data_IF_288105693795
#
_entry.id   IF_288105693795
#
_cell.length_a   1.000
_cell.length_b   1.000
_cell.length_c   1.000
_cell.angle_alpha   90.00
_cell.angle_beta   90.00
_cell.angle_gamma   90.00
#
_symmetry.space_group_name_H-M   'P 1'
#
loop_
_entity.id
_entity.type
_entity.pdbx_description
1 polymer ?
#
# COMPACT_ATOMS: atom_id res chain seq x y z
N UNK A 1 2.59 -10.06 11.30
CA UNK A 1 1.89 -8.95 10.33
C UNK A 1 1.66 -8.10 10.74
N UNK A 2 2.25 -6.96 10.06
CA UNK A 2 1.93 -5.60 10.11
C UNK A 2 0.60 -5.23 10.59
N UNK A 3 -0.40 -5.41 9.75
CA UNK A 3 -1.33 -5.26 9.64
C UNK A 3 -1.64 -4.09 8.45
N UNK A 4 -0.94 -3.37 7.74
CA UNK A 4 -0.58 -2.34 6.56
C UNK A 4 -1.13 -3.24 5.18
N UNK A 5 -1.47 -4.87 5.37
CA UNK A 5 -1.78 -5.29 4.11
C UNK A 5 -3.20 -4.81 3.50
N UNK A 6 -3.51 -4.68 2.33
CA UNK A 6 -4.75 -3.96 2.03
C UNK A 6 -4.93 -2.14 2.00
N UNK A 7 -4.19 -2.26 2.72
CA UNK A 7 -4.28 -0.29 3.21
C UNK A 7 -3.76 0.20 1.87
N UNK A 8 -3.81 1.10 1.20
CA UNK A 8 -3.41 2.01 0.64
C UNK A 8 -2.01 2.75 0.93
N UNK A 9 -1.72 2.93 -0.19
CA UNK A 9 0.33 3.57 0.14
C UNK A 9 1.12 2.45 0.97
N UNK A 10 0.59 1.74 1.33
CA UNK A 10 1.32 0.89 2.58
C UNK A 10 1.11 -0.37 2.30
N UNK A 11 0.06 -0.91 1.11
CA UNK A 11 -0.14 -2.28 1.31
C UNK A 11 0.99 -3.39 0.22
N UNK A 12 2.12 -2.72 -0.29
CA UNK A 12 2.82 -3.43 -1.46
C UNK A 12 4.25 -4.27 -0.67
N UNK A 13 4.70 -5.06 -1.19
CA UNK A 13 5.31 -6.00 -0.35
C UNK A 13 6.77 -4.97 0.17
N UNK A 14 7.26 -4.25 -0.97
CA UNK A 14 8.26 -3.22 -0.91
C UNK A 14 7.87 -1.97 0.17
N UNK A 15 6.71 -1.52 0.40
CA UNK A 15 6.42 -0.46 1.58
C UNK A 15 6.40 -1.06 2.64
N UNK A 16 5.59 -2.69 2.90
CA UNK A 16 5.20 -3.56 4.25
C UNK A 16 7.14 -3.99 4.60
N UNK A 17 8.38 -4.17 4.05
CA UNK A 17 9.47 -3.68 4.39
C UNK A 17 9.81 -2.77 4.59
N UNK A 18 9.33 -1.22 4.52
CA UNK A 18 9.70 -0.18 5.21
C UNK A 18 8.98 0.05 6.23
N UNK A 19 8.05 -0.45 6.61
CA UNK A 19 7.25 -0.44 7.30
C UNK A 19 8.44 -1.14 8.87
N UNK A 20 8.32 -2.42 8.84
CA UNK A 20 9.17 -3.39 9.29
C UNK A 20 10.51 -3.09 9.63
N UNK A 21 11.14 -2.23 8.67
CA UNK A 21 12.79 -2.04 9.48
C UNK A 21 12.54 -0.51 9.92
N UNK A 22 11.36 0.76 9.81
CA UNK A 22 11.39 1.61 10.38
C UNK A 22 10.70 1.74 11.35
N UNK A 23 9.78 0.51 11.61
CA UNK A 23 8.66 0.25 13.10
C UNK A 23 8.33 2.21 13.07
N UNK A 24 7.45 2.66 12.34
CA UNK A 24 6.31 3.49 12.52
C UNK A 24 6.10 3.92 13.76
N UNK A 25 5.94 4.66 14.58
CA UNK A 25 5.21 5.45 15.41
C UNK A 25 4.28 6.52 15.40
N UNK A 26 4.96 7.74 14.71
CA UNK A 26 4.34 8.38 14.36
C UNK A 26 3.40 8.93 12.85
N UNK A 27 2.75 9.84 12.97
CA UNK A 27 2.05 10.08 11.26
C UNK A 27 2.71 10.67 10.45
N UNK A 28 3.99 11.41 10.86
CA UNK A 28 5.48 11.88 10.31
C UNK A 28 6.34 10.87 9.90
N UNK A 29 6.58 9.45 10.82
CA UNK A 29 7.49 9.03 9.90
C UNK A 29 6.47 8.29 9.11
N UNK A 30 5.14 8.05 8.64
CA UNK A 30 4.53 7.39 7.55
C UNK A 30 4.48 8.40 6.60
N UNK A 31 4.42 9.37 6.90
CA UNK A 31 4.98 11.01 5.49
C UNK A 31 6.12 10.65 4.95
N UNK A 32 7.42 10.07 5.47
CA UNK A 32 8.81 9.64 5.41
C UNK A 32 8.46 8.48 4.60
N UNK A 33 8.10 7.26 5.22
CA UNK A 33 7.60 6.39 4.26
C UNK A 33 6.93 6.24 2.86
N UNK A 34 5.73 7.12 2.55
CA UNK A 34 5.19 7.45 1.63
C UNK A 34 6.28 8.20 0.74
N UNK A 35 6.66 9.56 1.41
CA UNK A 35 7.62 10.18 0.15
C UNK A 35 9.20 9.08 -0.32
N UNK A 36 9.63 8.73 0.90
CA UNK A 36 10.73 7.59 0.39
C UNK A 36 10.20 6.53 -0.29
N UNK A 37 9.40 5.92 -0.97
CA UNK A 37 8.79 4.56 -1.74
C UNK A 37 8.21 5.28 -3.10
N UNK A 38 8.18 6.70 -3.51
CA UNK A 38 7.88 7.54 -4.38
C UNK A 38 8.75 7.76 -5.07
N UNK A 39 9.90 8.26 -4.60
CA UNK A 39 11.02 8.51 -5.10
C UNK A 39 12.29 7.47 -5.47
N UNK A 40 13.05 8.04 -6.63
CA UNK A 40 14.21 7.59 -7.32
C UNK A 40 15.23 7.13 -6.44
N UNK A 41 16.05 6.21 -6.17
CA UNK A 41 17.68 6.73 -5.21
C UNK A 41 17.40 6.76 -4.08
N UNK A 42 16.19 6.88 -3.23
CA UNK A 42 16.02 7.65 -2.18
C UNK A 42 15.99 6.82 -1.22
N UNK A 43 15.42 5.82 -1.39
CA UNK A 43 15.41 4.54 0.51
C UNK A 43 16.26 3.41 -0.12
N UNK A 44 16.65 2.55 -0.95
CA UNK A 44 17.35 1.60 -1.42
C UNK A 44 19.03 2.22 -1.73
N UNK A 45 20.23 2.13 -0.46
CA UNK A 45 21.26 2.55 -0.94
C UNK A 45 21.99 3.69 -0.60
N UNK A 46 20.52 4.43 0.41
CA UNK A 46 20.47 6.02 0.50
C UNK A 46 20.05 6.26 2.01
N UNK A 47 18.73 6.30 2.38
CA UNK A 47 17.44 6.56 3.49
C UNK A 47 18.27 5.10 4.32
N UNK A 48 17.34 3.93 3.65
CA UNK A 48 17.83 2.65 4.33
C UNK A 48 19.11 2.59 5.07
N UNK A 49 20.23 2.90 4.51
CA UNK A 49 21.64 2.65 4.85
C UNK A 49 22.10 3.43 6.17
N UNK A 50 21.32 4.34 5.81
CA UNK A 50 20.96 6.04 7.16
C UNK A 50 20.47 5.38 8.34
N UNK A 51 19.30 4.91 8.09
CA UNK A 51 18.27 4.11 9.43
C UNK A 51 19.01 2.84 10.14
N UNK A 52 20.05 2.27 9.35
CA UNK A 52 20.45 1.15 9.76
C UNK A 52 21.81 1.57 10.40
N UNK A 53 21.98 2.85 10.01
CA UNK A 53 23.14 3.37 10.62
C UNK A 53 22.97 3.89 12.08
N UNK A 54 21.77 3.84 11.98
CA UNK A 54 21.23 4.29 13.28
C UNK A 54 20.48 6.53 13.07
N UNK A 55 20.65 6.49 12.18
CA UNK A 55 20.45 7.88 11.81
C UNK A 55 18.93 8.35 11.91
N UNK A 56 18.28 9.05 13.04
CA UNK A 56 16.32 8.93 12.67
C UNK A 56 15.84 9.07 11.24
N UNK A 57 14.54 8.37 11.45
CA UNK A 57 13.81 8.24 10.09
C UNK A 57 13.56 9.60 9.72
N UNK A 58 13.22 10.52 10.46
CA UNK A 58 12.39 11.90 10.48
C UNK A 58 13.70 12.77 9.71
N UNK A 59 15.22 12.68 10.06
CA UNK A 59 16.02 13.25 9.85
C UNK A 59 16.63 13.00 8.38
N UNK A 60 16.28 12.20 8.03
CA UNK A 60 16.56 11.47 6.73
C UNK A 60 15.70 12.54 5.51
N UNK A 61 16.14 12.58 4.47
CA UNK A 61 15.75 13.19 3.57
C UNK A 61 14.68 12.76 2.99
N UNK A 62 13.02 12.81 3.26
CA UNK A 62 11.99 11.61 2.94
C UNK A 62 11.23 12.39 1.85
N UNK A 63 11.20 14.02 1.63
CA UNK A 63 10.02 14.61 0.34
C UNK A 63 11.56 15.57 -0.02
N UNK A 64 10.87 16.53 -1.20
CA UNK A 64 12.16 17.38 -1.37
C UNK A 64 11.75 18.73 -0.72
N UNK A 65 10.60 19.13 0.26
CA UNK A 65 10.50 19.56 0.87
C UNK A 65 11.50 19.82 2.19
N UNK A 66 11.88 18.70 2.24
CA UNK A 66 12.80 18.65 3.62
C UNK A 66 14.13 19.16 3.68
N UNK A 67 14.25 19.07 2.32
CA UNK A 67 15.86 19.76 1.40
C UNK A 67 15.85 20.91 1.88
N UNK A 68 15.14 21.63 1.39
CA UNK A 68 14.71 23.20 1.37
C UNK A 68 14.75 23.83 2.80
N UNK A 69 13.62 23.07 3.55
CA UNK A 69 13.50 23.59 5.25
C UNK A 69 14.86 23.04 6.06
N UNK A 70 15.41 22.14 5.68
CA UNK A 70 16.49 21.70 6.45
C UNK A 70 17.69 22.92 6.22
N UNK A 71 17.71 23.17 4.72
CA UNK A 71 18.93 23.75 4.31
C UNK A 71 18.69 25.16 4.99
N UNK A 72 17.35 25.85 4.91
CA UNK A 72 17.22 26.92 5.47
C UNK A 72 17.17 27.24 7.00
N UNK A 73 17.16 25.85 7.77
CA UNK A 73 17.41 26.12 8.94
C UNK A 73 18.90 26.20 9.35
N UNK A 74 19.31 25.48 8.48
CA UNK A 74 21.32 25.57 8.70
C UNK A 74 21.79 27.17 8.95
N UNK A 75 20.78 28.04 7.85
CA UNK A 75 21.32 29.27 7.59
C UNK A 75 22.01 29.33 5.86
N UNK A 76 21.90 28.35 5.21
CA UNK A 76 21.99 28.48 3.71
C UNK A 76 20.75 29.18 3.55
N UNK A 77 21.26 30.68 2.37
CA UNK A 77 20.49 31.19 1.56
C UNK A 77 19.33 30.46 1.02
N UNK A 78 17.71 31.21 1.67
CA UNK A 78 16.60 30.76 0.90
C UNK A 78 16.34 30.50 -0.70
N UNK A 79 17.01 31.58 -1.09
CA UNK A 79 16.93 31.20 -3.10
C UNK A 79 17.99 30.18 -3.48
N UNK A 80 19.23 30.05 -2.54
CA UNK A 80 19.95 29.18 -3.02
C UNK A 80 19.67 27.27 -2.35
N UNK A 81 18.94 27.03 -1.41
CA UNK A 81 18.11 26.47 -0.34
C UNK A 81 17.07 25.60 -1.43
N UNK A 82 16.71 26.78 -2.63
CA UNK A 82 15.51 26.25 -3.24
C UNK A 82 15.96 25.70 -4.43
N UNK A 83 16.80 26.46 -5.08
CA UNK A 83 17.68 26.00 -5.98
C UNK A 83 18.81 24.56 -6.05
N UNK A 84 18.75 24.29 -4.46
CA UNK A 84 19.24 23.50 -4.32
C UNK A 84 18.56 21.78 -4.30
N UNK A 85 17.34 22.25 -3.99
CA UNK A 85 16.24 21.50 -3.76
C UNK A 85 15.92 21.14 -4.98
N UNK A 86 15.60 22.10 -5.66
CA UNK A 86 15.02 22.14 -7.07
C UNK A 86 16.31 21.07 -8.16
N UNK A 87 17.29 21.29 -8.19
CA UNK A 87 18.47 20.25 -8.52
C UNK A 87 18.57 18.85 -8.16
N UNK A 88 18.00 18.61 -6.51
CA UNK A 88 18.26 17.09 -6.48
C UNK A 88 17.23 16.54 -7.11
N UNK A 89 15.78 17.01 -6.58
CA UNK A 89 14.78 16.65 -6.86
C UNK A 89 14.32 16.15 -8.73
N UNK A 90 15.23 16.54 -9.52
CA UNK A 90 15.20 16.52 -10.84
C UNK A 90 16.07 15.49 -11.33
N UNK A 91 17.09 14.94 -10.31
CA UNK A 91 18.32 14.31 -10.45
C UNK A 91 19.46 14.97 -10.82
N UNK A 92 20.04 15.84 -10.96
CA UNK A 92 20.54 17.33 -11.03
C UNK A 92 22.00 17.07 -10.47
N UNK A 93 21.65 16.82 -9.13
CA UNK A 93 22.55 16.64 -8.28
C UNK A 93 23.18 17.99 -7.43
N UNK A 94 24.13 17.85 -7.07
CA UNK A 94 24.80 18.74 -6.54
C UNK A 94 25.56 19.79 -7.04
N UNK A 95 25.75 21.40 -7.55
CA UNK A 95 26.31 22.07 -8.55
C UNK A 95 27.53 22.64 -7.20
N UNK A 96 29.15 23.01 -7.48
CA UNK A 96 29.84 23.12 -6.80
C UNK A 96 29.35 24.48 -5.41
N UNK A 97 28.44 25.71 -6.46
CA UNK A 97 28.41 26.31 -5.08
C UNK A 97 26.97 25.75 -4.39
N UNK A 98 26.45 24.51 -4.75
CA UNK A 98 25.56 24.46 -3.80
C UNK A 98 26.06 23.79 -2.37
N UNK A 99 26.95 22.35 -2.94
CA UNK A 99 27.85 21.90 -1.83
C UNK A 99 28.43 22.92 -0.88
N UNK A 100 29.51 24.04 -1.59
CA UNK A 100 30.20 25.06 -0.33
C UNK A 100 29.62 25.70 0.07
N UNK A 101 28.21 26.05 -0.20
CA UNK A 101 27.47 26.51 0.89
C UNK A 101 26.78 25.25 1.69
N UNK A 102 26.53 24.50 1.52
CA UNK A 102 26.05 23.52 2.39
C UNK A 102 27.43 23.07 3.29
N UNK A 103 28.51 22.97 2.78
CA UNK A 103 29.61 22.56 4.29
C UNK A 103 29.48 23.79 5.08
N UNK A 104 29.89 25.33 4.33
CA UNK A 104 30.11 26.34 5.20
C UNK A 104 28.90 26.11 6.36
N UNK A 105 27.49 26.38 5.84
CA UNK A 105 27.37 25.88 7.17
C UNK A 105 26.84 24.86 7.99
N UNK A 106 27.58 24.00 8.33
CA UNK A 106 27.62 22.78 9.16
C UNK A 106 26.81 21.30 8.58
N UNK A 107 26.11 21.83 7.28
CA UNK A 107 25.66 20.31 6.71
C UNK A 107 26.39 19.24 6.94
N UNK A 108 25.57 18.32 7.30
CA UNK A 108 26.84 16.49 7.81
C UNK A 108 27.15 16.27 6.30
N UNK A 109 28.13 15.74 6.12
CA UNK A 109 28.26 15.03 5.19
C UNK A 109 27.44 13.51 4.18
N UNK A 110 27.03 12.70 4.80
CA UNK A 110 25.95 11.99 5.12
C UNK A 110 24.51 12.55 4.34
N UNK A 111 24.45 14.15 4.89
CA UNK A 111 23.05 14.87 4.14
C UNK A 111 23.49 14.89 2.46
N UNK A 112 24.51 15.50 2.73
CA UNK A 112 25.22 15.57 0.96
C UNK A 112 25.43 14.80 0.56
N UNK A 113 25.99 13.36 0.78
CA UNK A 113 26.34 12.52 0.07
C UNK A 113 24.70 11.90 -0.35
N UNK A 114 23.70 11.88 0.10
CA UNK A 114 22.45 11.58 0.16
C UNK A 114 21.56 11.99 -1.11
N UNK A 115 22.06 13.89 -1.03
CA UNK A 115 21.59 14.52 -2.13
C UNK A 115 22.01 14.15 -3.34
N UNK A 116 23.32 13.74 -3.72
CA UNK A 116 24.06 13.43 -4.54
C UNK A 116 23.46 11.81 -5.28
N UNK A 117 22.81 11.17 -4.36
CA UNK A 117 22.41 9.98 -4.69
C UNK A 117 20.94 9.97 -5.54
N UNK A 118 20.58 11.09 -4.53
CA UNK A 118 19.08 11.00 -5.41
C UNK A 118 18.82 11.70 -6.74
N UNK A 119 17.62 10.45 -7.86
CA UNK A 119 17.04 10.99 -8.69
C UNK A 119 16.09 11.91 -9.10
N UNK A 120 15.31 11.30 -8.16
CA UNK A 120 13.64 11.99 -8.03
C UNK A 120 12.55 11.76 -7.14
N UNK A 121 12.52 13.02 -6.28
CA UNK A 121 11.79 13.27 -5.11
C UNK A 121 10.47 13.79 -5.01
N UNK A 122 9.64 13.22 -4.29
CA UNK A 122 8.84 13.41 -4.18
C UNK A 122 7.89 14.42 -3.12
N UNK A 123 7.06 15.20 -3.79
CA UNK A 123 6.65 16.60 -2.82
C UNK A 123 5.68 16.49 -1.66
N UNK A 124 6.09 17.10 -0.23
CA UNK A 124 5.54 16.50 0.95
C UNK A 124 3.87 16.89 0.56
N UNK A 125 3.30 17.67 0.11
CA UNK A 125 2.03 17.95 0.04
C UNK A 125 1.04 16.52 -0.48
N UNK A 126 2.01 16.25 -1.62
CA UNK A 126 1.25 15.14 -2.13
C UNK A 126 0.87 13.84 -1.37
N UNK A 127 1.93 13.61 -0.71
CA UNK A 127 2.11 12.67 0.43
C UNK A 127 1.89 12.38 1.53
N UNK A 128 1.61 13.99 2.15
CA UNK A 128 0.05 14.19 3.00
C UNK A 128 -1.28 13.82 2.60
N UNK A 129 -1.49 14.11 1.62
CA UNK A 129 -2.88 13.89 1.52
C UNK A 129 -3.12 12.28 0.55
N UNK A 130 -2.43 11.36 0.92
CA UNK A 130 -2.35 10.26 0.07
C UNK A 130 -2.41 9.62 1.44
N UNK A 131 -1.43 9.79 2.56
CA UNK A 131 -0.96 9.68 3.67
C UNK A 131 -2.35 9.59 4.49
N UNK A 132 -2.72 11.07 4.53
CA UNK A 132 -3.99 11.02 5.18
C UNK A 132 -5.43 9.67 4.93
N UNK A 133 -5.39 9.81 3.69
CA UNK A 133 -6.29 8.74 3.31
C UNK A 133 -5.98 7.04 3.85
N UNK A 134 -4.86 7.25 3.38
CA UNK A 134 -4.54 5.98 3.77
C UNK A 134 -4.76 5.30 5.50
N UNK A 135 -4.00 6.33 6.59
CA UNK A 135 -4.48 6.73 7.67
C UNK A 135 -5.98 6.36 7.98
N UNK A 136 -6.81 7.30 7.55
CA UNK A 136 -8.56 6.99 7.11
C UNK A 136 -8.86 5.47 7.40
N UNK A 137 -8.45 5.13 5.82
CA UNK A 137 -8.76 3.79 5.74
C UNK A 137 -8.25 2.63 6.94
N UNK A 138 -6.94 2.56 6.81
CA UNK A 138 -6.36 2.13 8.31
C UNK A 138 -7.58 2.48 9.29
N UNK A 139 -8.15 3.07 9.69
CA UNK A 139 -8.49 3.31 11.38
C UNK A 139 -10.22 2.84 10.83
N UNK A 140 -10.33 2.32 9.33
CA UNK A 140 -11.92 1.58 9.18
C UNK A 140 -11.10 0.14 9.92
N UNK A 141 -10.11 -0.53 9.37
CA UNK A 141 -9.57 -1.68 9.40
C UNK A 141 -9.42 -1.88 10.96
N UNK A 142 -9.27 -0.75 11.65
CA UNK A 142 -8.88 -1.18 13.05
C UNK A 142 -10.33 -1.60 13.71
N UNK A 143 -11.15 -0.62 13.21
CA UNK A 143 -12.55 -0.31 14.29
C UNK A 143 -13.73 -0.80 13.75
N UNK A 144 -13.52 -0.55 12.14
CA UNK A 144 -14.58 -1.66 11.64
C UNK A 144 -14.53 -2.32 10.85
N UNK A 145 -13.75 -3.53 10.96
CA UNK A 145 -13.09 -4.41 9.86
C UNK A 145 -13.83 -5.04 9.19
N UNK A 146 -15.19 -5.79 8.96
CA UNK A 146 -15.95 -5.90 8.27
C UNK A 146 -15.99 -5.48 7.29
N UNK A 147 -16.61 -3.68 7.42
CA UNK A 147 -16.82 -2.64 6.10
C UNK A 147 -15.52 -2.91 5.61
N UNK A 148 -14.40 -2.34 6.63
CA UNK A 148 -13.06 -2.66 5.69
C UNK A 148 -12.73 -3.57 4.50
N UNK A 149 -12.99 -4.46 5.13
CA UNK A 149 -12.96 -5.85 3.97
C UNK A 149 -13.92 -6.23 3.23
N UNK A 150 -15.53 -5.65 3.27
CA UNK A 150 -16.32 -5.63 2.12
C UNK A 150 -16.16 -4.71 1.47
N UNK A 151 -15.80 -3.71 1.61
CA UNK A 151 -15.32 -2.24 0.53
C UNK A 151 -14.25 -2.66 0.02
N UNK A 152 -13.35 -3.34 0.75
CA UNK A 152 -11.74 -3.71 -0.73
C UNK A 152 -12.24 -5.44 -1.42
N UNK A 153 -12.90 -6.17 -0.70
CA UNK A 153 -13.22 -7.06 -1.78
C UNK A 153 -14.20 -6.81 -3.06
N UNK A 154 -15.44 -5.95 -2.72
CA UNK A 154 -15.91 -5.57 -3.39
C UNK A 154 -15.41 -4.15 -4.86
N UNK A 155 -14.15 -3.73 -4.16
CA UNK A 155 -13.89 -2.47 -4.92
C UNK A 155 -12.26 -2.49 -5.74
N UNK A 156 -11.53 -3.31 -5.17
CA UNK A 156 -10.24 -3.19 -4.91
C UNK A 156 -9.26 -4.71 -5.33
N UNK A 157 -10.34 -5.15 -4.87
CA UNK A 157 -9.32 -6.73 -5.13
C UNK A 157 -9.70 -7.39 -6.51
N UNK A 158 -8.44 -8.32 -6.87
CA UNK A 158 -8.70 -8.58 -8.03
C UNK A 158 -7.93 -9.96 -8.22
N UNK A 159 -9.04 -10.53 -8.65
CA UNK A 159 -9.40 -12.06 -9.06
C UNK A 159 -9.56 -12.44 -7.85
N UNK A 160 -10.95 -12.19 -7.52
CA UNK A 160 -11.70 -12.61 -5.99
C UNK A 160 -12.16 -14.24 -6.86
N UNK A 161 -12.02 -15.56 -6.96
CA UNK A 161 -12.64 -16.66 -6.97
C UNK A 161 -13.01 -17.19 -5.51
N UNK A 162 -14.41 -17.45 -5.65
CA UNK A 162 -15.35 -18.32 -4.86
C UNK A 162 -15.12 -19.56 -4.89
N UNK A 163 -14.83 -19.94 -6.01
CA UNK A 163 -15.01 -21.52 -5.49
C UNK A 163 -13.45 -22.07 -4.78
N UNK A 164 -12.51 -21.03 -4.62
CA UNK A 164 -11.50 -21.36 -3.93
C UNK A 164 -11.38 -20.77 -2.55
N UNK A 165 -11.38 -19.32 -2.76
CA UNK A 165 -11.22 -18.32 -1.26
C UNK A 165 -12.03 -18.49 -0.52
N UNK A 166 -13.06 -18.71 -0.40
CA UNK A 166 -14.13 -19.04 0.94
C UNK A 166 -14.67 -20.49 1.58
N UNK A 167 -13.27 -21.86 1.13
CA UNK A 167 -13.18 -22.95 1.44
C UNK A 167 -12.00 -22.76 3.10
N UNK A 168 -11.94 -21.79 3.68
CA UNK A 168 -11.20 -21.79 4.44
C UNK A 168 -10.06 -21.18 3.96
N UNK A 169 -8.85 -20.72 5.22
CA UNK A 169 -7.63 -20.27 5.28
C UNK A 169 -7.01 -21.64 4.80
N UNK A 170 -6.81 -22.43 4.76
CA UNK A 170 -5.77 -23.66 4.79
C UNK A 170 -5.98 -23.70 3.12
N UNK A 171 -7.35 -23.67 2.59
CA UNK A 171 -7.29 -23.46 0.84
C UNK A 171 -6.54 -22.47 0.74
N UNK A 172 -6.70 -21.12 1.19
CA UNK A 172 -5.67 -20.12 0.49
C UNK A 172 -4.43 -20.04 0.93
N UNK A 173 -4.07 -20.48 2.18
CA UNK A 173 -2.25 -20.81 2.04
C UNK A 173 -1.92 -22.17 0.75
N UNK A 174 -1.91 -22.73 0.60
CA UNK A 174 -1.92 -24.02 -0.15
C UNK A 174 -1.63 -23.15 -1.87
N UNK A 175 -3.14 -22.28 -1.92
CA UNK A 175 -3.09 -21.49 -3.30
C UNK A 175 -1.72 -20.34 -2.85
N UNK A 176 -1.71 -19.75 -2.10
CA UNK A 176 -0.54 -18.64 -1.47
C UNK A 176 0.88 -19.19 -2.24
N UNK A 177 1.28 -20.77 -1.77
CA UNK A 177 2.28 -21.36 -1.83
C UNK A 177 2.51 -21.82 -3.16
N UNK A 178 1.41 -22.06 -3.90
CA UNK A 178 1.54 -22.32 -5.53
C UNK A 178 2.18 -21.18 -6.05
N UNK A 179 1.57 -20.08 -5.88
CA UNK A 179 1.71 -19.04 -6.44
C UNK A 179 2.98 -18.68 -6.30
N UNK A 180 3.15 -18.70 -4.82
CA UNK A 180 4.82 -18.14 -4.29
C UNK A 180 6.22 -19.11 -5.41
N UNK A 181 5.61 -20.34 -5.66
CA UNK A 181 6.37 -21.03 -6.51
C UNK A 181 6.52 -20.56 -7.51
N UNK A 182 5.77 -19.78 -8.55
CA UNK A 182 5.76 -19.41 -10.06
C UNK A 182 6.51 -18.05 -9.97
N UNK A 183 6.21 -17.66 -9.05
CA UNK A 183 6.96 -16.64 -8.62
C UNK A 183 8.36 -16.37 -8.81
N UNK A 184 8.81 -16.93 -7.79
CA UNK A 184 10.22 -17.26 -7.13
C UNK A 184 10.89 -17.88 -8.82
N UNK A 185 10.29 -18.96 -9.91
CA UNK A 185 10.13 -19.55 -11.10
C UNK A 185 9.97 -18.15 -12.33
N UNK A 186 9.70 -17.20 -11.88
CA UNK A 186 9.59 -16.18 -13.32
C UNK A 186 8.42 -16.44 -13.92
N UNK A 187 7.55 -17.77 -13.61
CA UNK A 187 6.61 -18.06 -14.61
C UNK A 187 4.83 -17.69 -13.92
N UNK A 188 4.79 -17.18 -13.20
CA UNK A 188 3.62 -16.07 -12.40
C UNK A 188 3.39 -14.95 -13.45
N UNK A 189 2.01 -15.24 -13.76
CA UNK A 189 1.01 -14.04 -14.88
C UNK A 189 0.84 -12.79 -13.88
N UNK A 190 0.23 -12.00 -14.76
CA UNK A 190 0.25 -10.61 -13.92
C UNK A 190 -1.23 -10.73 -13.14
N UNK A 191 -2.20 -11.65 -13.93
CA UNK A 191 -2.94 -12.37 -13.33
C UNK A 191 -3.10 -12.86 -11.93
N UNK A 192 -2.06 -13.92 -11.90
CA UNK A 192 -2.20 -14.74 -10.57
C UNK A 192 -1.02 -13.67 -9.29
N UNK A 193 -0.68 -12.65 -10.03
CA UNK A 193 -0.32 -12.05 -9.20
C UNK A 193 -1.16 -10.92 -8.02
N UNK A 194 -2.07 -10.61 -8.74
CA UNK A 194 -3.35 -9.82 -8.40
C UNK A 194 -4.09 -11.11 -7.24
N UNK A 195 -4.52 -12.36 -8.19
CA UNK A 195 -4.84 -13.00 -7.28
C UNK A 195 -4.34 -13.58 -6.20
N UNK A 196 -2.73 -13.55 -6.15
CA UNK A 196 -1.81 -13.59 -4.87
C UNK A 196 -2.47 -12.70 -3.75
N UNK A 197 -2.25 -11.30 -4.38
CA UNK A 197 -2.13 -10.47 -3.31
C UNK A 197 -3.72 -10.55 -2.71
N UNK A 198 -5.05 -10.97 -3.28
CA UNK A 198 -6.09 -11.02 -2.48
C UNK A 198 -6.38 -12.38 -2.02
N UNK A 199 -5.75 -13.33 -2.08
CA UNK A 199 -5.03 -14.86 -1.55
C UNK A 199 -4.90 -14.13 0.17
N UNK A 200 -4.00 -13.19 0.34
CA UNK A 200 -3.20 -12.77 1.21
C UNK A 200 -4.07 -12.39 2.19
N UNK A 201 -4.83 -10.97 1.48
CA UNK A 201 -5.94 -10.54 2.32
C UNK A 201 -7.11 -11.28 2.87
N UNK A 202 -7.61 -12.34 2.39
CA UNK A 202 -8.44 -13.52 2.57
C UNK A 202 -7.67 -14.18 3.58
N UNK A 203 -6.36 -14.86 3.37
CA UNK A 203 -5.76 -15.44 5.04
C UNK A 203 -5.62 -13.96 5.81
N UNK A 204 -5.35 -13.16 6.12
CA UNK A 204 -5.48 -12.42 6.78
C UNK A 204 -7.27 -12.20 7.77
N UNK A 205 -7.54 -11.81 6.77
CA UNK A 205 -9.28 -12.20 6.90
C UNK A 205 -9.93 -13.37 7.88
N UNK A 206 -9.39 -14.53 7.73
CA UNK A 206 -9.97 -15.77 8.43
C UNK A 206 -8.83 -15.71 9.37
N UNK A 207 -7.63 -15.28 9.72
CA UNK A 207 -6.68 -15.23 10.90
C UNK A 207 -7.12 -14.04 12.05
N UNK A 208 -7.89 -13.43 11.80
CA UNK A 208 -8.50 -11.96 12.25
C UNK A 208 -9.62 -12.82 13.12
N UNK A 209 -10.16 -14.18 12.53
CA UNK A 209 -11.75 -14.79 12.84
C UNK A 209 -12.87 -14.46 12.11
N UNK A 210 -12.74 -13.99 10.68
CA UNK A 210 -13.70 -14.33 10.18
C UNK A 210 -14.00 -15.02 8.71
N UNK A 211 -14.95 -15.06 8.71
CA UNK A 211 -15.68 -15.65 8.17
C UNK A 211 -16.06 -15.61 6.54
N UNK A 212 -15.88 -15.65 5.41
CA UNK A 212 -16.39 -16.37 3.93
C UNK A 212 -17.75 -17.34 4.44
N UNK A 213 -19.47 -16.61 4.41
CA UNK A 213 -19.97 -17.68 4.36
C UNK A 213 -20.65 -18.02 3.06
N UNK A 214 -21.44 -19.09 2.66
CA UNK A 214 -21.59 -19.96 1.44
C UNK A 214 -22.64 -18.75 0.85
N UNK A 215 -22.45 -18.27 -0.36
CA UNK A 215 -23.30 -17.55 -1.81
C UNK A 215 -25.05 -18.03 -1.44
N UNK A 216 -25.66 -17.13 -1.38
CA UNK A 216 -27.03 -17.67 -1.12
C UNK A 216 -27.99 -16.90 -2.49
N UNK A 217 -28.77 -17.48 -2.87
CA UNK A 217 -29.40 -17.05 -4.15
C UNK A 217 -30.33 -15.72 -3.79
N UNK A 218 -30.85 -15.97 -2.42
CA UNK A 218 -31.98 -14.83 -1.58
C UNK A 218 -31.04 -14.15 -1.22
N UNK A 219 -29.69 -14.07 -0.76
CA UNK A 219 -29.04 -13.13 0.26
C UNK A 219 -27.83 -12.28 -0.79
N UNK A 220 -27.24 -12.96 -1.63
CA UNK A 220 -25.91 -12.74 -2.02
C UNK A 220 -26.51 -11.19 -3.09
N UNK A 221 -25.83 -10.08 -3.20
CA UNK A 221 -25.68 -9.18 -3.70
C UNK A 221 -25.29 -9.45 -5.64
N UNK A 222 -25.25 -9.14 -6.29
CA UNK A 222 -24.71 -9.00 -8.02
C UNK A 222 -22.86 -8.95 -7.78
N UNK A 223 -22.67 -7.76 -6.95
CA UNK A 223 -21.35 -7.20 -7.52
C UNK A 223 -20.46 -7.19 -5.72
N UNK A 224 -20.98 -6.51 -4.80
CA UNK A 224 -20.50 -6.54 -3.65
C UNK A 224 -20.61 -7.44 -2.57
N UNK A 225 -19.64 -7.41 -1.77
CA UNK A 225 -19.95 -8.50 -0.32
C UNK A 225 -20.79 -7.85 0.37
N UNK A 226 -21.93 -8.62 1.12
CA UNK A 226 -22.61 -8.52 1.98
C UNK A 226 -21.91 -8.46 3.39
N UNK A 227 -22.26 -7.86 4.43
CA UNK A 227 -21.63 -7.61 6.00
C UNK A 227 -22.96 -8.67 6.59
N UNK A 228 -22.26 -9.11 7.55
CA UNK A 228 -22.69 -10.02 8.52
C UNK A 228 -22.57 -9.59 9.99
N UNK A 229 -22.75 -10.56 10.73
CA UNK A 229 -22.24 -10.44 11.77
C UNK A 229 -20.84 -11.05 12.14
N UNK A 230 -20.97 -12.75 11.76
CA UNK A 230 -19.01 -13.15 11.54
C UNK A 230 -18.50 -13.11 10.49
N UNK A 231 -19.03 -12.42 9.20
CA UNK A 231 -17.97 -12.41 8.20
C UNK A 231 -18.68 -11.50 6.91
N UNK A 232 -18.51 -12.15 5.72
CA UNK A 232 -19.20 -11.79 4.31
C UNK A 232 -19.60 -12.58 3.90
N UNK A 233 -20.79 -12.21 2.89
CA UNK A 233 -21.62 -13.01 2.15
C UNK A 233 -20.94 -12.64 0.85
N UNK A 234 -19.90 -13.52 -0.21
CA UNK A 234 -19.78 -13.27 -1.67
C UNK A 234 -20.88 -12.84 -2.68
N UNK A 235 -20.58 -11.63 -3.34
CA UNK A 235 -21.30 -11.34 -4.60
C UNK A 235 -21.23 -12.87 -5.59
N UNK A 236 -22.50 -12.43 -5.99
CA UNK A 236 -22.62 -12.95 -7.68
C UNK A 236 -21.17 -13.44 -8.58
N UNK A 237 -20.79 -12.28 -8.83
CA UNK A 237 -19.73 -12.23 -9.97
C UNK A 237 -18.65 -12.57 -9.17
N UNK A 238 -18.42 -13.17 -8.00
CA UNK A 238 -17.20 -13.88 -7.28
C UNK A 238 -17.06 -15.12 -7.95
N UNK A 239 -18.35 -15.62 -8.28
CA UNK A 239 -17.70 -17.43 -8.97
C UNK A 239 -17.69 -17.56 -10.37
N UNK A 240 -16.78 -17.90 -10.83
CA UNK A 240 -16.15 -18.29 -11.84
C UNK A 240 -16.81 -18.31 -13.34
N UNK A 241 -17.15 -17.54 -14.08
CA UNK A 241 -18.14 -18.06 -15.24
C UNK A 241 -19.66 -16.91 -14.89
N UNK A 242 -19.51 -16.33 -13.90
CA UNK A 242 -20.52 -15.35 -13.58
C UNK A 242 -20.24 -13.96 -14.44
N UNK A 243 -20.93 -13.49 -15.11
CA UNK A 243 -20.70 -11.92 -15.14
C UNK A 243 -21.86 -11.17 -14.65
N UNK A 244 -21.72 -9.47 -14.60
CA UNK A 244 -21.71 -8.84 -13.87
C UNK A 244 -23.53 -8.77 -14.14
N UNK A 245 -23.92 -8.77 -15.68
CA UNK A 245 -25.04 -8.73 -16.20
C UNK A 245 -26.13 -9.73 -15.81
N UNK A 246 -25.45 -11.47 -15.77
CA UNK A 246 -26.22 -12.35 -15.26
C UNK A 246 -26.58 -12.67 -13.44
N UNK A 247 -25.48 -11.86 -12.87
CA UNK A 247 -25.59 -11.54 -11.43
C UNK A 247 -26.92 -10.41 -11.37
N UNK A 248 -26.59 -9.29 -12.19
CA UNK A 248 -28.07 -8.45 -11.88
C UNK A 248 -29.30 -8.88 -12.08
N UNK A 249 -29.45 -9.67 -13.11
CA UNK A 249 -30.85 -10.49 -13.62
C UNK A 249 -30.88 -11.49 -12.38
N UNK A 250 -30.16 -12.26 -11.72
CA UNK A 250 -30.74 -13.00 -10.64
C UNK A 250 -31.10 -12.24 -9.74
N UNK A 251 -30.70 -10.94 -9.57
CA UNK A 251 -30.92 -10.12 -8.14
C UNK A 251 -32.14 -9.45 -8.63
N UNK A 252 -32.76 -9.39 -9.94
CA UNK A 252 -33.76 -8.40 -10.27
C UNK A 252 -35.00 -9.78 -10.10
N UNK A 253 -34.63 -10.92 -10.68
CA UNK A 253 -35.30 -11.97 -10.71
C UNK A 253 -35.91 -12.31 -9.57
N UNK A 254 -35.18 -12.70 -8.64
CA UNK A 254 -35.53 -13.01 -7.25
C UNK A 254 -36.40 -12.26 -6.87
N UNK A 255 -36.96 -10.35 -7.01
CA UNK A 255 -37.72 -10.06 -6.25
C UNK A 255 -39.01 -10.12 -7.21
N UNK A 256 -39.34 -11.03 -7.75
CA UNK A 256 -40.51 -11.27 -8.72
C UNK A 256 -41.56 -12.83 -7.64
N UNK A 257 -40.53 -13.10 -6.87
CA UNK A 257 -40.77 -14.18 -6.05
C UNK A 257 -39.62 -15.55 -5.78
N UNK A 258 -40.18 -16.68 -5.02
CA UNK A 258 -39.04 -17.39 -5.08
C UNK A 258 -39.31 -18.40 -6.57
N UNK A 259 -37.27 -18.64 -6.99
CA UNK A 259 -37.63 -19.83 -7.80
C UNK A 259 -37.76 -21.06 -7.04
N UNK A 260 -38.83 -22.19 -8.68
CA UNK A 260 -39.75 -23.13 -8.24
C UNK A 260 -38.58 -24.49 -8.28
N UNK A 261 -37.88 -23.85 -8.73
CA UNK A 261 -36.27 -24.89 -9.30
C UNK A 261 -34.92 -24.21 -9.19
N UNK A 262 -33.55 -25.09 -8.96
CA UNK A 262 -32.73 -24.65 -9.42
C UNK A 262 -32.35 -25.01 -10.82
#
# INVERSE_FOLDING_TARGET
>A
DLGCLAVPEFGTKFVRGMVKDTKPTTFDDLLCISGLSHGTDVWLGNAADLVASGIPLNECICCRDDIMNYLIGKGVEPKLAFQTMESVRKGKGLKPEMEEAMKANNVPDWYIDSCKKIKYMFPKAHAVAYVMMAFRIAWFKVHKPLAFYSAYFSVRAKGFDASCMIKGDAVCLDKIRELHRKDVDKTISAAEKDTQTTLEVCHEFYKRGFVFEPMDVYKSDATKFIVTEKGLIPPFTSMPGIGEQAALNIVEERKKGRFLSA
#
